data_IF_041548911210
#
_entry.id   IF_041548911210
#
_cell.length_a   1.000
_cell.length_b   1.000
_cell.length_c   1.000
_cell.angle_alpha   90.00
_cell.angle_beta   90.00
_cell.angle_gamma   90.00
#
_symmetry.space_group_name_H-M   'P 1'
#
loop_
_entity.id
_entity.type
_entity.pdbx_description
1 polymer ?
#
# COMPACT_ATOMS: atom_id res chain seq x y z
N UNK A 1 -12.72 7.03 7.64
CA UNK A 1 -12.36 5.44 7.55
C UNK A 1 -11.25 5.49 6.64
N UNK A 2 -9.86 5.27 7.23
CA UNK A 2 -8.61 5.43 6.53
C UNK A 2 -8.68 4.29 5.27
N UNK A 3 -7.68 4.51 4.08
CA UNK A 3 -7.80 3.31 3.13
C UNK A 3 -6.13 2.81 3.18
N UNK A 4 -6.15 2.34 2.30
CA UNK A 4 -4.49 1.86 1.91
C UNK A 4 -4.63 1.06 0.30
N UNK A 5 -4.51 1.71 -0.40
CA UNK A 5 -4.55 1.33 -1.59
C UNK A 5 -3.12 1.03 -2.21
N UNK A 6 -2.87 -0.35 -2.89
CA UNK A 6 -1.46 -1.12 -3.58
C UNK A 6 -1.74 -1.32 -4.50
N UNK A 7 -1.53 -0.55 -5.30
CA UNK A 7 -1.42 -1.07 -7.16
C UNK A 7 -0.33 -1.19 -7.26
N UNK A 8 -0.32 -0.96 -9.27
CA UNK A 8 0.80 -0.71 -10.20
C UNK A 8 0.49 0.62 -11.11
N UNK A 9 1.28 1.94 -11.27
CA UNK A 9 1.06 2.80 -12.19
C UNK A 9 1.99 2.89 -12.84
N UNK A 10 2.22 3.07 -14.56
CA UNK A 10 3.10 3.32 -15.53
C UNK A 10 4.48 2.28 -15.31
N UNK A 11 4.58 0.98 -14.83
CA UNK A 11 5.40 0.04 -14.33
C UNK A 11 6.16 -0.02 -12.95
N UNK A 12 5.32 0.92 -12.46
CA UNK A 12 5.49 1.59 -10.95
C UNK A 12 5.08 1.44 -9.59
N UNK A 13 5.13 0.42 -8.36
CA UNK A 13 4.37 0.24 -7.76
C UNK A 13 4.19 0.91 -6.82
N UNK A 14 2.40 1.34 -6.35
CA UNK A 14 2.64 2.93 -5.52
C UNK A 14 1.50 2.02 -4.37
N UNK A 15 1.80 2.90 -3.31
CA UNK A 15 0.85 3.30 -2.30
C UNK A 15 0.75 4.31 -2.40
N UNK A 16 -0.97 4.37 -2.25
CA UNK A 16 -1.51 5.50 -2.15
C UNK A 16 -2.42 5.08 -0.24
N UNK A 17 -2.83 6.27 0.45
CA UNK A 17 -3.45 6.64 1.66
C UNK A 17 -4.17 7.51 1.71
N UNK A 18 -5.46 7.31 1.80
CA UNK A 18 -6.40 8.24 1.42
C UNK A 18 -7.11 8.25 3.12
N UNK A 19 -6.75 9.40 3.56
CA UNK A 19 -6.92 9.86 4.82
C UNK A 19 -8.63 9.87 4.95
N UNK A 20 -9.26 10.50 6.36
CA UNK A 20 -10.73 10.42 6.65
C UNK A 20 -11.56 11.74 6.18
N UNK A 21 -10.72 12.59 5.61
CA UNK A 21 -11.09 13.93 4.52
C UNK A 21 -11.06 13.75 3.29
N UNK A 22 -10.22 12.40 2.67
CA UNK A 22 -10.51 12.03 1.39
C UNK A 22 -9.16 12.74 0.52
N UNK A 23 -8.16 12.88 1.63
CA UNK A 23 -7.16 13.93 1.20
C UNK A 23 -6.27 12.20 0.84
N UNK A 24 -5.59 12.02 -0.43
CA UNK A 24 -4.54 10.78 -1.13
C UNK A 24 -3.52 11.46 -1.15
N UNK A 25 -2.32 10.93 -0.17
CA UNK A 25 -1.19 10.76 -0.40
C UNK A 25 -0.01 9.55 -1.04
N UNK A 26 0.37 9.78 -2.30
CA UNK A 26 1.09 8.59 -3.43
C UNK A 26 2.33 8.38 -2.59
N UNK A 27 3.22 7.38 -2.75
CA UNK A 27 5.01 6.83 -2.50
C UNK A 27 4.68 6.14 -3.69
N UNK A 28 5.29 6.08 -4.60
CA UNK A 28 6.15 5.76 -5.77
C UNK A 28 7.37 4.41 -5.34
N UNK A 29 7.05 3.49 -5.58
CA UNK A 29 8.11 2.74 -5.78
C UNK A 29 8.36 1.96 -7.42
N UNK A 30 10.14 1.81 -7.23
CA UNK A 30 10.49 0.97 -8.88
C UNK A 30 10.55 0.10 -8.77
N UNK A 31 10.98 -0.48 -7.73
CA UNK A 31 11.19 -2.18 -7.16
C UNK A 31 10.40 -2.83 -6.26
N UNK A 32 10.32 -4.18 -6.10
CA UNK A 32 9.30 -5.10 -5.83
C UNK A 32 10.32 -4.34 -3.73
N UNK A 33 11.05 -4.81 -4.05
CA UNK A 33 11.61 -4.78 -2.93
C UNK A 33 11.41 -3.66 -2.31
N UNK A 34 11.63 -1.88 -2.88
CA UNK A 34 11.26 -0.68 -2.46
C UNK A 34 9.54 -0.73 -1.62
N UNK A 35 8.80 -1.42 -2.36
CA UNK A 35 7.41 -1.92 -2.24
C UNK A 35 7.67 -2.26 -0.70
N UNK A 36 8.16 -3.65 -0.50
CA UNK A 36 7.99 -4.70 0.81
C UNK A 36 8.71 -3.52 2.08
N UNK A 37 9.63 -2.41 1.47
CA UNK A 37 10.04 -1.88 2.75
C UNK A 37 9.15 -0.68 3.35
N UNK A 38 8.50 -0.42 1.88
CA UNK A 38 7.42 0.74 2.54
C UNK A 38 5.97 0.34 2.95
N UNK A 39 6.07 -1.34 2.37
CA UNK A 39 5.08 -1.91 3.63
C UNK A 39 4.76 -2.01 5.14
N UNK A 40 6.22 -2.33 5.19
CA UNK A 40 6.88 -2.56 6.16
C UNK A 40 6.54 -1.68 7.90
N UNK A 41 6.16 -0.32 6.80
CA UNK A 41 6.42 0.94 8.01
C UNK A 41 4.61 0.95 8.13
N UNK A 42 3.81 0.12 7.44
CA UNK A 42 2.42 0.05 7.81
C UNK A 42 2.14 -0.50 8.52
N UNK A 43 3.27 -2.17 8.65
CA UNK A 43 2.98 -3.10 10.41
C UNK A 43 2.45 -2.47 11.09
N UNK A 44 2.82 -1.65 11.91
CA UNK A 44 2.03 -1.45 13.10
C UNK A 44 0.67 -0.39 13.37
N UNK A 45 0.32 0.33 12.21
CA UNK A 45 -0.95 0.62 12.29
C UNK A 45 -1.87 0.36 11.57
N UNK A 46 -1.50 -0.88 10.64
CA UNK A 46 -2.36 -1.80 9.17
C UNK A 46 -4.20 -1.73 9.95
N UNK A 47 -4.07 -2.10 10.95
CA UNK A 47 -5.22 -2.55 11.78
C UNK A 47 -6.55 -1.36 11.71
N UNK A 48 -5.84 0.07 11.84
CA UNK A 48 -6.72 1.20 11.28
C UNK A 48 -6.59 1.60 9.89
N UNK A 49 -6.38 0.63 9.17
CA UNK A 49 -6.72 0.94 7.47
C UNK A 49 -7.70 -0.46 6.49
N UNK A 50 -8.82 0.28 5.92
CA UNK A 50 -8.71 -0.57 4.57
C UNK A 50 -7.83 -1.18 3.61
N UNK A 51 -7.74 -2.31 3.56
CA UNK A 51 -6.37 -2.21 2.68
C UNK A 51 -7.24 -2.75 1.23
N UNK A 52 -7.13 -1.91 0.54
CA UNK A 52 -7.16 -2.36 -1.51
C UNK A 52 -6.20 -2.64 -2.06
N UNK A 53 -5.99 -3.74 -2.79
CA UNK A 53 -4.86 -4.07 -3.05
C UNK A 53 -5.28 -4.84 -4.55
N UNK A 54 -4.68 -4.49 -5.96
CA UNK A 54 -4.83 -5.24 -6.97
C UNK A 54 -4.48 -6.52 -7.13
N UNK A 55 -5.31 -7.76 -7.85
CA UNK A 55 -4.91 -8.71 -7.63
C UNK A 55 -3.38 -9.60 -7.65
N UNK A 56 -2.82 -8.93 -8.53
CA UNK A 56 -1.59 -9.21 -8.91
C UNK A 56 -0.13 -8.78 -7.77
N UNK A 57 -0.92 -7.96 -6.75
CA UNK A 57 -0.14 -7.70 -5.64
C UNK A 57 -0.57 -8.21 -4.38
N UNK A 58 -1.51 -9.09 -4.49
CA UNK A 58 -2.46 -9.50 -3.26
C UNK A 58 -1.33 -10.50 -2.63
N UNK A 59 -0.79 -11.26 -2.88
CA UNK A 59 0.11 -12.38 -2.29
C UNK A 59 1.05 -11.68 -1.17
N UNK A 60 1.23 -10.86 -2.33
CA UNK A 60 3.12 -9.71 -1.35
C UNK A 60 2.37 -9.03 -0.31
N UNK A 61 1.52 -8.33 -0.71
CA UNK A 61 0.72 -7.37 0.31
C UNK A 61 0.93 -7.58 1.42
N UNK A 62 -0.20 -9.22 1.47
CA UNK A 62 -0.25 -10.12 2.65
C UNK A 62 0.65 -10.58 3.22
N UNK A 63 1.57 -11.24 2.98
CA UNK A 63 2.52 -12.02 3.51
C UNK A 63 3.52 -10.44 3.99
N UNK A 64 3.68 -9.13 3.69
CA UNK A 64 4.22 -8.13 4.61
C UNK A 64 3.23 -7.69 5.65
N UNK A 65 1.88 -7.71 5.40
CA UNK A 65 0.78 -7.01 6.54
C UNK A 65 0.01 -7.77 7.22
N UNK A 66 0.33 -9.45 7.23
CA UNK A 66 -0.57 -9.83 7.87
C UNK A 66 1.30 -10.41 9.23
#
# INVERSE_FOLDING_TARGET
MKTLHVYKENGEFVIERVNEFNHATKRLFVTEEGLKEGLDCYRPVIAGYKVAVDVELIALVRDRLD
#
